data_IF_472126758868
#
_entry.id   IF_472126758868
#
_cell.length_a   1.000
_cell.length_b   1.000
_cell.length_c   1.000
_cell.angle_alpha   90.00
_cell.angle_beta   90.00
_cell.angle_gamma   90.00
#
_symmetry.space_group_name_H-M   'P 1'
#
loop_
_entity.id
_entity.type
_entity.pdbx_description
1 polymer ?
#
# COMPACT_ATOMS: atom_id res chain seq x y z
N UNK A 1 12.87 -27.05 -12.76
CA UNK A 1 13.21 -27.50 -13.85
C UNK A 1 12.32 -28.98 -14.22
N UNK A 2 12.32 -30.19 -12.91
CA UNK A 2 11.83 -31.40 -13.05
C UNK A 2 10.38 -31.50 -12.71
N UNK A 3 9.97 -30.49 -12.63
CA UNK A 3 7.95 -29.82 -12.54
C UNK A 3 7.64 -30.09 -13.98
N UNK A 4 8.68 -29.59 -14.79
CA UNK A 4 7.94 -29.28 -16.11
C UNK A 4 7.73 -30.64 -16.52
N UNK A 5 6.58 -30.79 -17.54
CA UNK A 5 5.85 -31.78 -18.08
C UNK A 5 5.37 -31.31 -19.34
N UNK A 6 5.05 -32.35 -20.27
CA UNK A 6 4.20 -32.20 -21.53
C UNK A 6 2.67 -31.60 -20.91
N UNK A 7 2.30 -31.57 -20.10
CA UNK A 7 0.82 -30.90 -19.03
C UNK A 7 1.19 -29.65 -18.90
N UNK A 8 2.24 -29.05 -18.51
CA UNK A 8 2.56 -27.70 -18.23
C UNK A 8 2.34 -26.63 -19.49
N UNK A 9 1.59 -25.82 -19.17
CA UNK A 9 1.11 -25.12 -19.89
C UNK A 9 1.75 -22.97 -20.25
N UNK A 10 2.47 -22.84 -18.56
CA UNK A 10 2.51 -21.76 -18.12
C UNK A 10 3.74 -22.28 -16.47
N UNK A 11 4.69 -21.11 -16.74
CA UNK A 11 4.97 -20.80 -15.03
C UNK A 11 4.34 -19.60 -14.57
N UNK A 12 3.82 -19.78 -13.29
CA UNK A 12 3.43 -18.48 -12.65
C UNK A 12 4.49 -18.64 -11.36
N UNK A 13 4.90 -17.57 -11.20
CA UNK A 13 5.04 -16.32 -10.17
C UNK A 13 4.44 -15.35 -9.66
N UNK A 14 4.35 -16.10 -8.21
CA UNK A 14 3.69 -15.14 -6.66
C UNK A 14 4.08 -14.44 -6.11
N UNK A 15 4.42 -12.35 -6.31
CA UNK A 15 5.07 -12.37 -5.41
C UNK A 15 4.15 -12.17 -4.10
N UNK A 16 4.77 -12.51 -2.79
CA UNK A 16 4.39 -12.69 -1.66
C UNK A 16 4.15 -11.17 -0.74
N UNK A 17 3.26 -10.75 -1.58
CA UNK A 17 3.26 -8.67 -1.39
C UNK A 17 2.14 -8.88 0.48
N UNK A 18 1.72 -9.93 0.63
CA UNK A 18 1.15 -10.00 1.64
C UNK A 18 1.26 -10.62 3.34
N UNK A 19 2.54 -11.27 2.68
CA UNK A 19 3.33 -11.97 3.92
C UNK A 19 4.62 -12.01 3.86
N UNK A 20 5.52 -12.76 4.50
CA UNK A 20 7.14 -12.82 4.84
C UNK A 20 7.29 -14.40 5.03
N UNK A 21 7.96 -14.66 3.92
CA UNK A 21 9.07 -16.27 4.19
C UNK A 21 10.12 -16.05 5.15
N UNK A 22 10.35 -16.55 6.07
CA UNK A 22 11.61 -16.58 7.16
C UNK A 22 11.81 -18.21 6.93
N UNK A 23 12.95 -17.99 7.12
CA UNK A 23 13.60 -19.23 6.99
C UNK A 23 14.83 -19.84 5.68
N UNK A 24 15.33 -20.75 5.40
CA UNK A 24 16.16 -20.45 4.27
C UNK A 24 16.14 -20.88 2.84
N UNK A 25 15.75 -19.74 2.38
CA UNK A 25 14.80 -19.68 1.19
C UNK A 25 15.23 -18.59 0.08
N UNK A 26 15.75 -19.32 -1.16
CA UNK A 26 15.68 -18.72 -2.32
C UNK A 26 14.64 -17.76 -3.09
N UNK A 27 14.85 -16.66 -3.48
CA UNK A 27 13.81 -16.37 -4.54
C UNK A 27 14.68 -16.04 -5.70
N UNK A 28 14.02 -16.39 -6.80
CA UNK A 28 14.59 -16.72 -8.29
C UNK A 28 13.95 -15.62 -8.98
N UNK A 29 14.59 -14.84 -9.63
CA UNK A 29 14.71 -14.24 -10.48
C UNK A 29 13.84 -13.80 -11.58
N UNK A 30 12.67 -12.85 -12.12
CA UNK A 30 12.50 -13.16 -13.52
C UNK A 30 13.43 -13.63 -14.82
N UNK A 31 14.80 -12.61 -14.91
CA UNK A 31 15.62 -13.22 -15.63
C UNK A 31 15.90 -15.00 -16.22
N UNK A 32 15.86 -15.52 -14.33
CA UNK A 32 16.40 -16.45 -14.65
C UNK A 32 15.30 -17.71 -14.73
N UNK A 33 14.07 -17.38 -14.35
CA UNK A 33 12.07 -17.79 -14.34
C UNK A 33 12.63 -17.95 -16.22
N UNK A 34 12.23 -16.51 -16.74
CA UNK A 34 12.65 -16.47 -18.17
C UNK A 34 13.21 -17.46 -19.29
N UNK A 35 14.96 -17.86 -18.93
CA UNK A 35 15.78 -18.57 -19.56
C UNK A 35 15.28 -20.13 -19.48
N UNK A 36 14.40 -20.78 -18.41
CA UNK A 36 13.59 -21.88 -18.10
C UNK A 36 12.48 -22.01 -18.72
N UNK A 37 12.04 -20.73 -19.14
CA UNK A 37 10.69 -21.12 -19.90
C UNK A 37 10.72 -20.97 -21.40
N UNK A 38 12.17 -20.10 -21.90
CA UNK A 38 12.53 -20.26 -23.33
C UNK A 38 13.60 -21.61 -23.58
N UNK A 39 13.62 -22.50 -22.92
CA UNK A 39 13.89 -23.84 -23.20
C UNK A 39 13.10 -24.87 -23.21
N UNK A 40 11.73 -24.14 -22.32
CA UNK A 40 10.51 -25.41 -22.19
C UNK A 40 9.48 -25.15 -23.48
N UNK A 41 9.71 -23.93 -23.95
CA UNK A 41 8.56 -23.38 -24.33
C UNK A 41 7.41 -22.81 -24.04
N UNK A 42 7.12 -22.33 -22.62
CA UNK A 42 6.07 -21.79 -21.80
C UNK A 42 6.30 -20.30 -21.60
N UNK A 43 4.74 -20.12 -21.69
CA UNK A 43 4.74 -18.46 -21.29
C UNK A 43 4.80 -18.18 -19.48
N UNK A 44 5.78 -17.23 -19.48
CA UNK A 44 5.95 -16.93 -17.81
C UNK A 44 4.83 -15.85 -17.86
N UNK A 45 4.27 -16.14 -16.27
CA UNK A 45 3.13 -15.18 -15.86
C UNK A 45 3.45 -14.62 -14.60
N UNK A 46 3.05 -13.37 -13.86
CA UNK A 46 4.01 -13.05 -12.61
C UNK A 46 2.95 -12.38 -12.06
N UNK A 47 2.05 -12.58 -11.24
CA UNK A 47 1.81 -11.68 -9.94
C UNK A 47 2.25 -11.05 -9.44
N UNK A 48 2.01 -9.63 -9.50
CA UNK A 48 2.40 -9.28 -8.37
C UNK A 48 1.97 -8.68 -6.90
N UNK A 49 0.28 -8.91 -7.41
CA UNK A 49 -0.69 -8.53 -6.35
C UNK A 49 -0.60 -7.03 -5.57
N UNK A 50 0.57 -6.02 -5.44
CA UNK A 50 0.59 -5.36 -4.87
C UNK A 50 -0.15 -3.81 -5.80
N UNK A 51 0.59 -3.76 -6.97
CA UNK A 51 0.28 -2.92 -8.66
C UNK A 51 1.04 -1.88 -7.79
N UNK A 52 2.43 -1.46 -7.55
CA UNK A 52 3.40 -0.63 -7.50
C UNK A 52 3.79 -0.48 -8.80
N UNK A 53 3.30 1.35 -9.30
CA UNK A 53 3.76 1.33 -10.61
C UNK A 53 4.89 2.45 -10.65
N UNK A 54 5.42 3.23 -9.43
CA UNK A 54 6.46 3.88 -8.84
C UNK A 54 7.58 3.22 -7.93
N UNK A 55 8.63 3.52 -7.93
CA UNK A 55 9.23 2.68 -7.07
C UNK A 55 9.18 3.28 -5.71
N UNK A 56 8.82 2.38 -4.71
CA UNK A 56 8.36 2.24 -3.42
C UNK A 56 9.01 0.79 -2.94
N UNK A 57 9.86 0.42 -3.21
CA UNK A 57 10.51 -1.02 -2.89
C UNK A 57 9.51 -2.69 -3.51
N UNK A 58 8.68 -2.14 -4.08
CA UNK A 58 7.63 -3.37 -4.74
C UNK A 58 8.21 -3.83 -6.43
N UNK A 59 8.04 -4.93 -6.90
CA UNK A 59 8.67 -5.26 -8.14
C UNK A 59 7.53 -4.33 -8.95
N UNK A 60 8.24 -3.44 -9.90
CA UNK A 60 7.30 -2.82 -10.37
C UNK A 60 6.66 -3.04 -12.21
N UNK A 61 5.51 -3.91 -12.47
CA UNK A 61 5.21 -4.18 -13.50
C UNK A 61 5.82 -3.81 -15.00
N UNK A 62 6.41 -2.50 -15.32
CA UNK A 62 7.42 -2.53 -16.44
C UNK A 62 8.19 -3.32 -16.35
N UNK A 63 8.98 -2.92 -15.42
CA UNK A 63 10.46 -3.66 -15.18
C UNK A 63 10.28 -5.58 -15.02
N UNK A 64 9.29 -5.78 -14.58
CA UNK A 64 9.01 -7.38 -14.65
C UNK A 64 8.43 -7.67 -15.83
N UNK A 65 7.82 -6.74 -16.97
CA UNK A 65 8.02 -7.04 -18.47
C UNK A 65 9.20 -7.01 -19.38
N UNK A 66 10.18 -6.15 -18.59
CA UNK A 66 11.13 -5.63 -19.62
C UNK A 66 12.30 -6.90 -19.27
N UNK A 67 12.06 -7.35 -17.91
CA UNK A 67 12.69 -8.61 -17.33
C UNK A 67 12.38 -10.13 -18.01
N UNK A 68 11.24 -9.94 -18.50
CA UNK A 68 11.07 -10.96 -19.31
C UNK A 68 9.53 -12.09 -18.90
N UNK A 69 8.68 -11.27 -18.11
CA UNK A 69 7.84 -11.40 -18.17
C UNK A 69 6.50 -11.79 -19.50
N UNK A 70 5.92 -12.62 -19.84
CA UNK A 70 4.87 -12.47 -20.64
C UNK A 70 3.89 -11.57 -20.45
N UNK A 71 3.10 -11.86 -19.16
CA UNK A 71 1.85 -11.86 -18.26
C UNK A 71 1.90 -10.34 -16.83
N UNK A 72 1.93 -9.86 -16.48
CA UNK A 72 1.79 -9.37 -15.54
C UNK A 72 0.97 -8.86 -14.78
N UNK A 73 0.50 -9.59 -13.46
CA UNK A 73 -0.97 -9.16 -13.52
C UNK A 73 -0.71 -8.34 -11.85
N UNK A 74 -1.35 -7.45 -11.01
CA UNK A 74 -2.14 -6.96 -10.02
C UNK A 74 -3.56 -6.12 -9.82
N UNK A 75 -3.37 -6.09 -8.58
CA UNK A 75 -4.75 -5.31 -8.08
C UNK A 75 -4.57 -3.57 -8.05
N UNK A 76 -6.00 -3.51 -8.90
CA UNK A 76 -6.06 -1.71 -8.79
C UNK A 76 -6.19 -1.06 -7.95
N UNK A 77 -6.93 -1.97 -6.48
CA UNK A 77 -7.32 -0.79 -5.50
C UNK A 77 -6.29 -0.95 -4.12
N UNK A 78 -5.05 -2.06 -4.37
CA UNK A 78 -3.92 -1.33 -3.55
C UNK A 78 -3.07 0.43 -3.99
N UNK A 79 -1.62 -0.26 -4.13
CA UNK A 79 -0.78 0.40 -4.48
C UNK A 79 -0.85 1.26 -5.59
N UNK A 80 -1.52 0.61 -6.91
CA UNK A 80 -1.91 1.46 -8.21
C UNK A 80 -3.00 2.23 -7.43
N UNK A 81 -3.41 2.47 -6.24
CA UNK A 81 -4.37 3.54 -6.15
C UNK A 81 -5.52 3.98 -6.74
N UNK A 82 -6.15 2.58 -7.46
CA UNK A 82 -7.36 3.43 -8.30
C UNK A 82 -8.77 2.37 -7.61
N UNK A 83 -9.54 2.03 -8.66
CA UNK A 83 -10.66 0.95 -7.70
C UNK A 83 -10.22 -0.24 -8.09
N UNK A 84 -11.03 -1.43 -7.09
CA UNK A 84 -10.82 -2.25 -7.38
C UNK A 84 -10.99 -3.19 -8.98
N UNK A 85 -10.21 -3.52 -9.17
CA UNK A 85 -9.81 -4.48 -10.69
C UNK A 85 -8.44 -5.58 -10.68
N UNK A 86 -8.87 -6.26 -11.18
CA UNK A 86 -7.44 -7.07 -11.82
C UNK A 86 -6.48 -6.60 -13.14
N UNK A 87 -6.13 -6.24 -13.14
CA UNK A 87 -4.77 -5.13 -14.02
C UNK A 87 -3.90 -6.54 -15.03
N UNK A 88 -4.48 -6.24 -15.92
CA UNK A 88 -3.61 -7.99 -16.47
C UNK A 88 -2.24 -7.10 -18.13
N UNK A 89 -1.39 -6.65 -17.34
CA UNK A 89 -0.40 -6.24 -18.89
C UNK A 89 -0.04 -7.47 -19.18
N UNK A 90 0.32 -7.40 -20.85
CA UNK A 90 1.01 -8.35 -22.09
C UNK A 90 1.71 -7.85 -22.51
N UNK A 91 3.12 -8.33 -22.70
CA UNK A 91 4.73 -7.93 -23.66
C UNK A 91 4.33 -7.89 -25.03
N UNK A 92 3.22 -8.91 -25.46
CA UNK A 92 2.58 -9.00 -26.95
C UNK A 92 0.70 -8.67 -26.69
N UNK A 93 0.66 -7.89 -27.96
CA UNK A 93 -0.50 -7.68 -28.29
C UNK A 93 -1.48 -8.94 -28.48
N UNK A 94 -1.24 -9.51 -29.51
CA UNK A 94 -1.52 -11.26 -29.60
C UNK A 94 -1.64 -11.57 -28.47
N UNK A 95 -1.20 -11.65 -27.22
CA UNK A 95 -1.40 -12.33 -26.02
C UNK A 95 -2.88 -11.46 -25.35
N UNK A 96 -2.94 -10.14 -25.47
CA UNK A 96 -3.83 -9.63 -24.78
C UNK A 96 -4.89 -9.41 -25.24
N UNK A 97 -4.69 -9.97 -26.55
CA UNK A 97 -5.69 -10.36 -27.79
C UNK A 97 -6.90 -11.63 -27.52
N UNK A 98 -5.70 -12.57 -27.04
CA UNK A 98 -6.47 -13.80 -27.25
C UNK A 98 -6.94 -13.57 -25.41
N UNK A 99 -6.53 -12.98 -24.76
CA UNK A 99 -7.36 -13.01 -23.14
C UNK A 99 -9.08 -12.29 -24.13
N UNK A 100 -8.64 -10.93 -23.94
CA UNK A 100 -9.37 -9.99 -24.48
C UNK A 100 -11.23 -11.05 -24.75
N UNK A 101 -10.56 -12.21 -26.34
CA UNK A 101 -11.41 -12.66 -26.65
C UNK A 101 -11.86 -14.11 -26.21
N UNK A 102 -11.98 -14.30 -24.77
CA UNK A 102 -12.49 -15.12 -24.15
C UNK A 102 -13.50 -15.31 -23.56
N UNK A 103 -14.52 -15.96 -23.39
CA UNK A 103 -15.69 -15.62 -23.05
C UNK A 103 -15.80 -15.42 -21.52
N UNK A 104 -15.19 -15.56 -20.80
CA UNK A 104 -14.74 -15.46 -19.33
C UNK A 104 -14.00 -14.22 -19.36
N UNK A 105 -13.36 -13.47 -19.94
CA UNK A 105 -12.91 -12.17 -20.09
C UNK A 105 -14.38 -11.54 -19.63
N UNK A 106 -15.53 -11.65 -20.79
CA UNK A 106 -16.67 -10.81 -20.30
C UNK A 106 -17.27 -11.10 -19.33
N UNK A 107 -16.93 -12.32 -18.81
CA UNK A 107 -18.05 -13.19 -17.16
C UNK A 107 -17.71 -11.87 -16.06
N UNK A 108 -16.15 -11.65 -16.14
CA UNK A 108 -15.27 -11.07 -15.05
C UNK A 108 -15.20 -9.66 -15.53
N UNK A 109 -15.75 -8.87 -16.63
CA UNK A 109 -15.23 -7.80 -16.92
C UNK A 109 -16.01 -6.62 -16.13
N UNK A 110 -14.98 -5.39 -16.10
CA UNK A 110 -15.93 -4.41 -15.43
C UNK A 110 -16.56 -3.62 -15.34
N UNK A 111 -17.19 -2.68 -14.99
CA UNK A 111 -18.28 -1.80 -15.34
C UNK A 111 -18.33 -0.47 -15.78
N UNK A 112 -18.77 0.03 -16.07
CA UNK A 112 -18.28 1.56 -16.99
C UNK A 112 -17.70 2.77 -15.67
N UNK A 113 -18.08 2.68 -14.89
CA UNK A 113 -18.16 3.36 -13.41
C UNK A 113 -16.67 2.99 -12.98
N UNK A 114 -16.54 1.90 -13.23
CA UNK A 114 -14.98 1.41 -12.31
C UNK A 114 -13.81 1.71 -13.79
N UNK A 115 -14.54 1.42 -15.11
CA UNK A 115 -13.77 1.42 -15.70
C UNK A 115 -13.43 2.94 -16.35
N UNK A 116 -13.82 3.60 -16.34
CA UNK A 116 -13.41 5.54 -15.98
C UNK A 116 -12.88 6.07 -14.84
N UNK A 117 -12.82 5.30 -13.72
CA UNK A 117 -12.07 5.72 -12.61
C UNK A 117 -10.92 4.74 -12.89
N UNK A 118 -10.25 3.60 -13.20
CA UNK A 118 -9.50 3.22 -13.91
C UNK A 118 -8.44 4.20 -15.01
N UNK A 119 -9.46 4.53 -16.00
CA UNK A 119 -8.76 5.35 -17.18
C UNK A 119 -8.37 6.81 -16.49
N UNK A 120 -8.68 7.22 -15.43
CA UNK A 120 -8.74 8.72 -15.04
C UNK A 120 -7.40 8.30 -13.73
N UNK A 121 -7.64 7.05 -13.34
CA UNK A 121 -6.00 6.79 -12.16
C UNK A 121 -4.75 6.46 -13.45
N UNK A 122 -4.44 5.80 -14.66
CA UNK A 122 -3.95 5.73 -15.89
C UNK A 122 -3.58 7.15 -16.36
N UNK A 123 -4.14 7.84 -17.15
CA UNK A 123 -4.16 9.38 -17.39
C UNK A 123 -3.54 10.18 -15.69
N UNK A 124 -3.67 10.22 -15.05
CA UNK A 124 -2.64 10.74 -13.73
C UNK A 124 -1.30 9.85 -13.89
N UNK A 125 -1.22 9.01 -14.27
CA UNK A 125 0.23 8.34 -14.19
C UNK A 125 0.80 8.42 -15.29
N UNK A 126 -0.01 8.70 -16.50
CA UNK A 126 0.54 9.31 -17.76
C UNK A 126 1.35 10.51 -18.02
N UNK A 127 0.67 11.41 -16.94
CA UNK A 127 0.72 13.42 -16.84
C UNK A 127 1.70 13.26 -15.31
N UNK A 128 1.97 12.06 -14.96
CA UNK A 128 3.31 12.53 -13.99
C UNK A 128 2.89 12.94 -12.34
N UNK A 129 1.08 12.92 -12.73
CA UNK A 129 0.27 13.26 -11.40
C UNK A 129 0.00 12.01 -10.45
N UNK A 130 1.21 11.29 -10.01
CA UNK A 130 1.90 10.45 -8.96
C UNK A 130 1.30 10.84 -7.56
N UNK A 131 1.34 12.40 -7.58
CA UNK A 131 1.23 13.26 -6.26
C UNK A 131 -0.15 13.33 -5.75
N UNK A 132 -1.10 13.07 -6.62
CA UNK A 132 -2.19 12.98 -6.56
C UNK A 132 -2.97 11.66 -6.06
N UNK A 133 -1.99 10.88 -5.39
CA UNK A 133 -2.50 9.36 -4.90
C UNK A 133 -2.51 9.18 -3.93
N UNK A 134 -3.23 9.49 -2.72
CA UNK A 134 -2.97 9.52 -1.24
C UNK A 134 -1.99 8.93 -0.43
N UNK A 135 -2.21 7.23 -0.72
CA UNK A 135 -1.68 6.58 -0.31
C UNK A 135 0.42 6.67 -0.89
N UNK A 136 0.65 6.54 -2.48
CA UNK A 136 1.63 7.49 -2.82
C UNK A 136 2.15 8.53 -2.26
N UNK A 137 1.70 9.08 -1.95
CA UNK A 137 2.15 10.80 -1.47
C UNK A 137 2.38 10.64 0.12
N UNK A 138 1.69 9.45 0.95
CA UNK A 138 2.29 9.15 1.94
C UNK A 138 3.16 8.62 2.58
N UNK A 139 3.43 7.09 1.45
CA UNK A 139 4.21 6.20 1.35
C UNK A 139 5.66 6.85 0.41
N UNK A 140 5.61 8.19 -0.01
CA UNK A 140 7.35 8.68 -0.68
C UNK A 140 7.44 10.06 0.40
N UNK A 141 6.42 10.72 1.23
CA UNK A 141 6.25 11.43 2.03
C UNK A 141 7.95 11.67 2.73
N UNK A 142 8.73 12.72 2.75
CA UNK A 142 10.21 12.65 3.44
C UNK A 142 10.27 12.55 4.95
N UNK A 143 10.68 11.99 5.81
CA UNK A 143 10.58 12.10 7.02
C UNK A 143 11.00 13.06 7.60
N UNK A 144 11.58 14.53 6.98
CA UNK A 144 11.72 15.65 8.03
C UNK A 144 10.15 16.17 7.92
N UNK A 145 9.38 16.09 6.55
CA UNK A 145 8.14 16.88 6.43
C UNK A 145 7.60 16.21 7.27
N UNK A 146 7.29 14.69 7.31
CA UNK A 146 6.70 14.17 8.77
C UNK A 146 6.88 14.77 10.06
N UNK A 147 8.02 14.94 10.26
CA UNK A 147 8.44 15.65 11.88
C UNK A 147 7.92 16.50 11.81
N UNK A 148 7.86 17.54 11.30
CA UNK A 148 7.35 19.09 11.09
C UNK A 148 5.64 19.05 11.33
N UNK A 149 5.43 18.21 10.64
CA UNK A 149 3.78 17.78 11.13
C UNK A 149 3.66 17.30 12.31
N UNK A 150 3.97 16.15 13.06
CA UNK A 150 4.10 16.10 14.24
C UNK A 150 3.95 17.10 15.51
N UNK A 151 5.41 17.92 15.10
CA UNK A 151 5.71 18.82 15.83
C UNK A 151 4.37 20.21 15.84
N UNK A 152 4.00 20.24 14.94
CA UNK A 152 2.31 21.44 14.34
C UNK A 152 1.15 20.34 15.41
N UNK A 153 1.15 18.95 15.46
CA UNK A 153 -0.37 18.14 16.10
C UNK A 153 0.60 18.49 17.87
N UNK A 154 1.98 18.37 17.82
CA UNK A 154 2.27 18.90 19.42
C UNK A 154 2.03 20.16 19.71
N UNK A 155 1.89 21.22 18.91
CA UNK A 155 1.70 22.64 18.96
C UNK A 155 0.44 22.71 19.27
N UNK A 156 -0.63 22.22 18.75
CA UNK A 156 -2.08 22.05 19.03
C UNK A 156 -2.19 21.13 20.28
N UNK A 157 -1.43 20.29 20.45
CA UNK A 157 -1.82 19.50 21.92
C UNK A 157 -1.20 20.90 22.94
N UNK A 158 -0.25 21.42 22.92
CA UNK A 158 0.28 21.79 24.08
C UNK A 158 -0.69 22.84 24.45
N UNK A 159 -1.24 23.74 23.17
CA UNK A 159 -2.58 24.64 23.62
C UNK A 159 -3.37 24.48 24.04
N UNK A 160 -3.92 22.90 24.26
CA UNK A 160 -4.86 22.35 25.23
C UNK A 160 -4.85 22.02 26.43
N UNK A 161 -3.54 21.81 27.21
CA UNK A 161 -2.70 21.23 28.11
C UNK A 161 -2.71 19.74 28.24
N UNK A 162 -2.67 19.35 26.75
CA UNK A 162 -2.70 18.05 26.88
C UNK A 162 -0.97 17.18 26.99
N UNK A 163 -0.41 16.51 28.09
CA UNK A 163 0.66 16.13 28.00
C UNK A 163 1.24 15.17 27.00
N UNK A 164 2.32 15.72 26.23
CA UNK A 164 2.55 14.88 24.81
C UNK A 164 3.92 14.29 24.82
N UNK A 165 4.35 13.65 24.00
CA UNK A 165 6.10 13.31 23.72
C UNK A 165 6.11 13.28 22.06
N UNK A 166 6.88 14.31 21.38
CA UNK A 166 7.30 13.75 19.81
C UNK A 166 8.31 12.26 20.08
N UNK A 167 7.61 11.10 19.00
CA UNK A 167 8.29 10.46 18.96
C UNK A 167 9.17 9.81 18.02
N UNK A 168 9.80 8.90 17.69
CA UNK A 168 10.10 8.37 15.98
C UNK A 168 9.10 7.40 15.78
N UNK A 169 8.71 7.06 15.15
CA UNK A 169 7.59 5.36 14.53
C UNK A 169 7.94 4.74 13.27
N UNK A 170 7.59 3.87 13.11
CA UNK A 170 7.49 3.04 11.77
C UNK A 170 6.21 3.01 11.47
N UNK A 171 5.77 3.66 9.91
CA UNK A 171 4.70 3.15 9.51
C UNK A 171 4.57 2.24 8.87
N UNK A 172 3.40 1.35 8.77
CA UNK A 172 3.29 0.58 7.61
C UNK A 172 2.23 0.78 6.68
N UNK A 173 2.14 0.15 5.30
CA UNK A 173 1.47 0.50 4.33
C UNK A 173 -0.22 -0.77 4.15
N UNK A 174 -0.09 -1.53 5.23
CA UNK A 174 -0.99 -1.94 5.79
C UNK A 174 -1.27 -3.23 4.80
N UNK A 175 -2.57 -4.41 4.90
CA UNK A 175 -2.69 -5.16 4.58
C UNK A 175 -2.70 -5.46 2.88
N UNK A 176 -1.47 -7.03 2.84
CA UNK A 176 -1.43 -7.21 1.26
C UNK A 176 -0.62 -6.44 0.36
N UNK A 177 0.25 -5.36 1.12
CA UNK A 177 1.19 -4.41 0.54
C UNK A 177 2.41 -3.79 1.45
N UNK A 178 3.82 -4.48 0.86
CA UNK A 178 5.16 -4.19 1.59
C UNK A 178 4.77 -4.64 3.40
N UNK A 179 5.15 -5.74 3.33
CA UNK A 179 4.42 -6.93 4.57
C UNK A 179 5.99 -6.53 5.36
N UNK A 180 6.94 -5.89 4.72
CA UNK A 180 8.46 -5.97 5.63
C UNK A 180 8.99 -4.16 5.09
N UNK A 181 8.05 -3.70 4.95
CA UNK A 181 8.71 -2.42 4.22
C UNK A 181 8.39 -1.19 6.15
N UNK A 182 9.07 -1.05 6.94
CA UNK A 182 8.95 -0.12 8.01
C UNK A 182 9.02 1.29 7.49
N UNK A 183 8.53 1.92 6.94
CA UNK A 183 8.04 3.41 6.57
C UNK A 183 8.97 4.49 7.73
N UNK A 184 9.94 5.15 7.67
CA UNK A 184 9.97 5.88 8.74
C UNK A 184 9.63 7.05 9.11
N UNK A 185 8.85 7.43 10.00
CA UNK A 185 7.77 8.34 10.19
C UNK A 185 7.70 8.82 12.10
N UNK A 186 7.11 9.52 12.31
CA UNK A 186 7.36 10.65 13.21
C UNK A 186 5.74 10.72 13.83
N UNK A 187 5.80 10.76 15.14
CA UNK A 187 4.68 10.45 15.80
C UNK A 187 4.22 11.43 17.32
N UNK A 188 3.39 11.30 17.60
CA UNK A 188 3.09 12.01 19.43
C UNK A 188 2.06 11.15 19.97
N UNK A 189 3.26 10.52 21.50
CA UNK A 189 3.09 9.82 22.19
C UNK A 189 2.13 10.22 23.20
N UNK A 190 1.09 9.84 24.03
CA UNK A 190 0.06 10.49 24.81
C UNK A 190 0.03 9.45 26.13
N UNK A 191 0.22 9.45 27.32
CA UNK A 191 -0.14 8.87 27.73
C UNK A 191 -1.34 9.21 29.01
N UNK A 192 -2.84 8.34 28.36
CA UNK A 192 -3.96 9.32 28.79
C UNK A 192 -4.11 8.42 30.29
N UNK A 193 -4.60 9.49 31.17
CA UNK A 193 -5.08 8.61 32.31
C UNK A 193 -5.98 7.46 32.65
N UNK A 194 -6.85 7.56 31.72
CA UNK A 194 -7.89 6.41 31.82
C UNK A 194 -7.52 4.67 30.94
N UNK A 195 -5.96 5.34 30.66
CA UNK A 195 -5.02 4.00 30.07
C UNK A 195 -5.43 3.96 28.38
N UNK A 196 -4.11 3.05 27.54
CA UNK A 196 -4.26 3.21 26.18
C UNK A 196 -5.51 2.31 25.81
N UNK A 197 -6.00 1.57 26.48
CA UNK A 197 -7.20 1.02 25.41
C UNK A 197 -8.29 1.55 25.51
N UNK A 198 -8.87 2.09 26.68
CA UNK A 198 -9.91 2.91 27.00
C UNK A 198 -9.90 4.29 25.98
N UNK A 199 -8.80 5.28 26.25
CA UNK A 199 -8.83 6.58 25.18
C UNK A 199 -8.98 6.07 24.38
N UNK A 200 -7.93 5.28 23.45
CA UNK A 200 -8.32 4.71 21.90
C UNK A 200 -9.63 4.00 21.58
N UNK A 201 -10.36 3.57 22.43
CA UNK A 201 -11.57 3.16 21.95
C UNK A 201 -12.60 4.53 21.94
N UNK A 202 -12.21 5.53 22.70
CA UNK A 202 -12.84 6.94 23.10
C UNK A 202 -12.77 7.85 21.63
N UNK A 203 -10.93 7.43 21.30
CA UNK A 203 -10.99 8.58 19.75
C UNK A 203 -11.63 7.64 18.77
N UNK A 204 -11.82 6.13 18.80
CA UNK A 204 -12.51 5.45 17.79
C UNK A 204 -14.29 5.67 17.35
N UNK A 205 -14.70 6.16 18.92
CA UNK A 205 -16.19 7.04 18.52
C UNK A 205 -16.62 7.60 18.84
N UNK A 206 -15.61 8.80 18.85
CA UNK A 206 -15.78 10.55 18.78
C UNK A 206 -16.09 10.67 17.23
N UNK A 207 -16.23 12.10 17.35
CA UNK A 207 -16.55 12.76 16.01
C UNK A 207 -16.07 14.03 15.10
N UNK A 208 -15.30 13.81 14.54
CA UNK A 208 -14.58 12.44 13.49
C UNK A 208 -14.12 11.53 13.74
N UNK A 209 -14.20 10.09 13.83
CA UNK A 209 -13.18 9.14 14.55
C UNK A 209 -11.67 9.04 14.15
N UNK A 210 -11.22 8.95 15.27
CA UNK A 210 -9.10 8.87 15.46
C UNK A 210 -8.77 7.66 15.62
N UNK A 211 -8.26 6.63 14.61
CA UNK A 211 -7.29 5.90 15.07
C UNK A 211 -6.04 6.28 14.99
N UNK A 212 -5.28 4.97 16.08
CA UNK A 212 -4.23 5.35 16.96
C UNK A 212 -3.32 3.99 17.02
N UNK A 213 -1.85 4.37 16.82
CA UNK A 213 -1.31 3.00 17.20
C UNK A 213 -1.30 3.12 19.02
N UNK A 214 -1.02 1.61 19.37
CA UNK A 214 -1.15 1.74 20.90
C UNK A 214 0.19 0.59 20.98
N UNK A 215 0.74 1.29 21.99
CA UNK A 215 2.02 0.41 22.36
C UNK A 215 2.71 0.91 23.89
N UNK A 216 2.61 -0.30 24.50
CA UNK A 216 3.55 -0.01 25.75
C UNK A 216 2.38 1.14 26.57
N UNK A 217 1.43 1.21 26.90
CA UNK A 217 0.47 2.26 27.89
C UNK A 217 0.47 3.14 27.03
N UNK A 218 0.81 3.65 25.90
CA UNK A 218 0.49 5.14 25.30
C UNK A 218 0.13 4.73 24.13
N UNK A 219 -0.85 6.23 23.83
CA UNK A 219 -1.43 5.82 22.31
C UNK A 219 -0.61 6.89 21.84
N UNK A 220 -0.39 6.80 20.09
CA UNK A 220 0.73 7.07 19.38
C UNK A 220 -0.06 7.72 18.25
N UNK A 221 -0.20 8.89 18.02
CA UNK A 221 -0.99 9.56 16.60
C UNK A 221 0.24 9.57 15.88
N UNK A 222 -0.15 8.85 14.52
CA UNK A 222 0.78 8.74 13.44
C UNK A 222 0.97 9.99 12.13
N UNK A 223 2.20 10.85 12.63
CA UNK A 223 2.25 12.29 11.11
C UNK A 223 2.13 11.70 9.90
N UNK A 224 2.44 10.73 9.60
CA UNK A 224 2.36 10.16 8.07
C UNK A 224 1.28 10.18 7.83
N UNK A 225 0.13 9.44 8.65
CA UNK A 225 -1.07 8.99 8.01
C UNK A 225 -2.14 10.56 8.61
N UNK A 226 -1.61 11.70 8.45
CA UNK A 226 -2.25 12.94 9.15
C UNK A 226 -2.17 13.97 7.80
N UNK A 227 -3.62 14.34 7.31
CA UNK A 227 -3.26 15.42 6.14
C UNK A 227 -2.96 16.76 6.99
N UNK A 228 -2.20 17.91 6.44
CA UNK A 228 -1.95 19.47 7.05
C UNK A 228 -3.50 19.75 7.24
N UNK A 229 -4.52 19.34 6.97
CA UNK A 229 -5.67 20.01 7.08
C UNK A 229 -6.69 19.91 8.21
N UNK A 230 -6.32 18.10 8.30
CA UNK A 230 -6.62 16.86 9.20
C UNK A 230 -6.11 17.99 11.07
N UNK A 231 -4.81 18.57 10.83
CA UNK A 231 -3.99 18.53 12.49
C UNK A 231 -4.88 19.10 13.10
N UNK A 232 -5.83 20.36 12.95
CA UNK A 232 -6.66 21.15 14.01
C UNK A 232 -8.08 20.40 14.87
N UNK A 233 -8.56 19.35 13.39
CA UNK A 233 -9.23 18.55 13.63
C UNK A 233 -8.92 17.31 14.84
N UNK A 234 -8.07 16.90 14.65
CA UNK A 234 -7.59 15.89 15.53
C UNK A 234 -6.99 16.46 16.49
N UNK A 235 -6.61 17.22 17.05
CA UNK A 235 -6.38 17.70 18.60
C UNK A 235 -7.28 18.38 18.98
N UNK A 236 -8.11 18.72 18.33
CA UNK A 236 -9.65 19.12 19.03
C UNK A 236 -10.42 17.65 19.63
N UNK A 237 -10.33 16.62 18.68
CA UNK A 237 -10.62 14.88 18.93
C UNK A 237 -9.99 14.51 20.60
N UNK A 238 -9.02 14.89 19.94
CA UNK A 238 -8.13 14.85 21.28
C UNK A 238 -8.17 14.66 22.78
N UNK A 239 -8.87 16.33 22.70
CA UNK A 239 -8.72 16.93 23.77
C UNK A 239 -10.13 16.85 24.21
N UNK A 240 -11.45 16.57 23.65
CA UNK A 240 -12.80 16.42 23.51
C UNK A 240 -12.47 14.90 24.81
N UNK A 241 -11.99 13.91 24.25
CA UNK A 241 -11.37 12.72 24.53
C UNK A 241 -10.56 12.62 25.97
N UNK A 242 -9.61 13.60 25.59
CA UNK A 242 -8.45 13.65 27.03
C UNK A 242 -9.52 14.38 28.44
N UNK A 243 -10.47 15.07 28.31
CA UNK A 243 -11.35 15.97 29.42
C UNK A 243 -12.01 15.03 29.66
N UNK A 244 -13.35 14.23 29.24
CA UNK A 244 -14.21 13.43 29.56
C UNK A 244 -14.59 12.43 30.38
N UNK A 245 -13.13 12.75 31.58
CA UNK A 245 -13.23 12.11 32.78
C UNK A 245 -12.74 13.08 33.46
N UNK A 246 -12.57 14.32 33.49
CA UNK A 246 -12.03 14.92 34.74
C UNK A 246 -13.52 15.41 35.73
#
# INVERSE_FOLDING_TARGET
HNAITSQTKAILKVHPSNYRLVGYHALVGVKELRRLCDAADLPLIYDIGSGAVVDVGEPLPQQVLADGADVVTFSGDKLFGACQAGIILCRKSTTAEAINQNPLYRAVRLDKIKLGLLERAVLLYLRGRDDLFPTLAMVREEESAVKQRARRICSHLRRRNIPHKLVRTEAEVGGGTLPEVAIPSWGVALQPPCGDEAFAKRLRLCRPPVFCIRREGSVILDAKCVFEHQIRVLAEAVALCWHQNA
#
